data_IF_431777313762
#
_entry.id   IF_431777313762
#
_cell.length_a   1.000
_cell.length_b   1.000
_cell.length_c   1.000
_cell.angle_alpha   90.00
_cell.angle_beta   90.00
_cell.angle_gamma   90.00
#
_symmetry.space_group_name_H-M   'P 1'
#
loop_
_entity.id
_entity.type
_entity.pdbx_description
1 polymer ?
#
# COMPACT_ATOMS: atom_id res chain seq x y z
N UNK A 1 21.91 -15.63 -9.45
CA UNK A 1 20.56 -15.40 -9.61
C UNK A 1 20.47 -14.19 -8.57
N UNK A 2 20.48 -13.12 -8.85
CA UNK A 2 19.95 -12.19 -7.76
C UNK A 2 18.74 -11.77 -7.12
N UNK A 3 19.09 -12.15 -5.44
CA UNK A 3 17.86 -12.19 -4.86
C UNK A 3 17.75 -10.40 -4.85
N UNK A 4 17.35 -9.51 -5.53
CA UNK A 4 16.56 -8.36 -5.14
C UNK A 4 16.01 -8.43 -3.62
N UNK A 5 16.38 -8.64 -2.42
CA UNK A 5 15.13 -7.74 -1.19
C UNK A 5 14.34 -6.52 -1.77
N UNK A 6 13.23 -6.74 -1.63
CA UNK A 6 12.05 -6.01 -2.27
C UNK A 6 11.88 -5.17 -0.77
N UNK A 7 12.93 -3.91 -0.74
CA UNK A 7 12.35 -2.76 -0.32
C UNK A 7 10.97 -2.68 -0.26
N UNK A 8 10.42 -3.05 0.94
CA UNK A 8 8.91 -2.94 0.58
C UNK A 8 8.45 -1.37 0.98
N UNK A 9 8.53 -0.34 0.63
CA UNK A 9 8.37 0.85 0.06
C UNK A 9 7.11 1.26 -0.53
N UNK A 10 6.43 1.51 1.20
CA UNK A 10 4.54 1.73 1.36
C UNK A 10 4.88 3.01 0.20
N UNK A 11 4.01 3.76 -0.53
CA UNK A 11 3.39 4.84 -1.42
C UNK A 11 2.99 5.84 -0.24
N UNK A 12 4.02 7.10 -0.32
CA UNK A 12 4.01 8.06 0.53
C UNK A 12 3.03 9.00 0.30
N UNK A 13 2.58 9.67 0.75
CA UNK A 13 0.99 10.68 1.04
C UNK A 13 1.64 11.55 -0.51
N UNK A 14 2.60 11.91 -1.63
CA UNK A 14 2.84 12.90 -2.36
C UNK A 14 2.45 11.89 -3.48
N UNK A 15 3.01 10.34 -3.50
CA UNK A 15 2.76 8.97 -4.41
C UNK A 15 1.05 9.02 -4.51
N UNK A 16 0.38 9.34 -3.15
CA UNK A 16 -0.95 9.38 -3.11
C UNK A 16 -1.70 10.40 -3.77
N UNK A 17 -1.56 11.00 -4.04
CA UNK A 17 -2.24 12.52 -4.64
C UNK A 17 -1.79 12.36 -5.88
N UNK A 18 -0.56 11.82 -6.63
CA UNK A 18 -0.22 11.74 -7.91
C UNK A 18 -1.15 10.39 -8.67
N UNK A 19 -1.60 9.28 -7.92
CA UNK A 19 -2.37 8.07 -8.06
C UNK A 19 -3.73 8.47 -8.31
N UNK A 20 -4.18 9.72 -7.25
CA UNK A 20 -5.45 10.20 -7.30
C UNK A 20 -6.04 11.20 -8.71
N UNK A 21 -5.05 11.80 -8.82
CA UNK A 21 -4.99 12.95 -10.21
C UNK A 21 -4.79 11.83 -11.40
N UNK A 22 -4.49 10.86 -11.39
CA UNK A 22 -3.77 9.98 -13.37
C UNK A 22 -5.38 9.05 -13.19
N UNK A 23 -5.81 8.70 -11.59
CA UNK A 23 -7.14 7.68 -11.40
C UNK A 23 -8.22 7.93 -12.37
N UNK A 24 -8.18 9.57 -12.48
CA UNK A 24 -9.16 10.06 -13.41
C UNK A 24 -9.31 10.34 -14.89
N UNK A 25 -8.12 9.89 -15.67
CA UNK A 25 -7.74 9.79 -16.96
C UNK A 25 -7.80 8.11 -17.49
N UNK A 26 -7.75 8.08 -18.74
CA UNK A 26 -7.73 6.87 -19.52
C UNK A 26 -6.62 6.30 -19.42
N UNK A 27 -5.61 6.52 -18.49
CA UNK A 27 -4.16 5.93 -18.00
C UNK A 27 -4.72 4.54 -17.97
N UNK A 28 -3.98 3.38 -18.25
CA UNK A 28 -3.74 1.79 -17.43
C UNK A 28 -2.82 1.89 -16.33
N UNK A 29 -3.31 0.76 -15.37
CA UNK A 29 -2.33 0.97 -14.08
C UNK A 29 -1.01 0.34 -14.41
N UNK A 30 -0.13 0.39 -14.70
CA UNK A 30 0.85 0.13 -15.42
C UNK A 30 1.50 1.55 -15.80
N UNK A 31 0.49 2.46 -16.41
CA UNK A 31 1.48 3.58 -16.95
C UNK A 31 1.21 4.54 -15.68
N UNK A 32 0.46 4.60 -14.67
CA UNK A 32 0.04 5.43 -13.61
C UNK A 32 1.47 4.62 -12.29
N UNK A 33 1.54 3.66 -12.59
CA UNK A 33 2.75 3.09 -11.71
C UNK A 33 3.84 3.27 -11.87
N UNK A 34 4.04 3.29 -13.30
CA UNK A 34 5.39 3.78 -13.39
C UNK A 34 5.74 5.37 -13.83
N UNK A 35 4.60 6.30 -14.12
CA UNK A 35 4.73 7.50 -13.61
C UNK A 35 5.05 8.19 -12.29
N UNK A 36 4.01 6.91 -11.19
CA UNK A 36 3.99 7.59 -9.49
C UNK A 36 6.04 7.20 -9.11
N UNK A 37 6.43 5.91 -10.04
CA UNK A 37 7.58 5.44 -9.72
C UNK A 37 7.83 4.41 -8.51
N UNK A 38 6.24 3.53 -8.61
CA UNK A 38 6.09 2.35 -7.70
C UNK A 38 5.63 1.25 -8.71
N UNK A 39 5.85 0.12 -8.36
CA UNK A 39 5.58 -1.38 -8.81
C UNK A 39 3.80 -1.39 -9.28
N UNK A 40 3.72 -2.13 -9.98
CA UNK A 40 2.42 -2.54 -10.51
C UNK A 40 1.36 -3.38 -9.23
N UNK A 41 2.13 -3.73 -8.30
CA UNK A 41 1.45 -4.92 -7.68
C UNK A 41 1.71 -4.12 -6.40
N UNK A 42 2.47 -2.91 -6.27
CA UNK A 42 1.67 -1.66 -4.92
C UNK A 42 0.74 -1.08 -5.42
N UNK A 43 1.06 -0.17 -6.39
CA UNK A 43 -0.75 0.28 -7.15
C UNK A 43 -2.05 -0.25 -6.90
N UNK A 44 -1.78 -1.94 -7.32
CA UNK A 44 -2.89 -2.88 -7.44
C UNK A 44 -3.38 -3.04 -5.78
N UNK A 45 -2.12 -3.48 -5.07
CA UNK A 45 -2.50 -3.26 -3.03
C UNK A 45 -3.37 -1.90 -2.81
N UNK A 46 -2.45 -1.39 -3.61
CA UNK A 46 -2.71 0.20 -2.13
C UNK A 46 -4.44 0.41 -3.04
N UNK A 47 -4.46 0.09 -4.24
CA UNK A 47 -6.40 0.64 -4.71
C UNK A 47 -7.06 -0.56 -3.58
N UNK A 48 -6.47 -1.77 -3.86
CA UNK A 48 -7.86 -2.81 -3.03
C UNK A 48 -7.54 -2.41 -1.95
N UNK A 49 -7.10 -1.92 -1.15
CA UNK A 49 -7.27 -2.14 0.03
C UNK A 49 -7.41 -0.52 0.59
N UNK A 50 -7.15 0.37 0.36
CA UNK A 50 -7.69 1.49 0.41
C UNK A 50 -8.57 2.72 -0.46
N UNK A 51 -9.28 2.00 -1.87
CA UNK A 51 -10.15 3.06 -2.43
C UNK A 51 -11.59 2.61 -1.25
N UNK A 52 -12.16 4.01 -1.59
CA UNK A 52 -14.00 3.41 -0.60
C UNK A 52 -14.68 3.50 -2.12
N UNK A 53 -16.20 3.36 -1.30
CA UNK A 53 -16.90 3.46 -2.45
C UNK A 53 -17.53 4.44 -3.35
N UNK A 54 -17.12 5.27 -2.84
CA UNK A 54 -17.13 7.12 -3.53
C UNK A 54 -15.96 6.96 -4.53
N UNK A 55 -14.71 5.96 -4.62
CA UNK A 55 -13.50 6.05 -5.41
C UNK A 55 -12.01 6.21 -4.73
N UNK A 56 -10.83 6.43 -5.29
CA UNK A 56 -9.61 6.63 -4.46
C UNK A 56 -9.56 7.76 -3.88
N UNK A 57 -9.59 7.83 -2.94
CA UNK A 57 -9.63 9.03 -2.28
C UNK A 57 -7.88 9.50 -1.62
N UNK A 58 -6.84 10.36 -1.94
CA UNK A 58 -5.29 9.89 -1.07
C UNK A 58 -5.50 10.59 -0.12
N UNK A 59 -6.10 11.54 0.48
CA UNK A 59 -6.03 11.42 1.78
C UNK A 59 -6.41 10.40 3.09
N UNK A 60 -8.07 9.50 2.86
CA UNK A 60 -8.32 8.42 2.99
C UNK A 60 -7.69 7.89 3.21
N UNK A 61 -7.08 7.12 1.68
CA UNK A 61 -5.92 6.16 1.99
C UNK A 61 -4.68 6.33 2.86
N UNK A 62 -4.14 7.51 3.06
CA UNK A 62 -3.16 7.93 3.89
C UNK A 62 -3.99 7.62 5.32
N UNK A 63 -4.85 8.00 5.44
CA UNK A 63 -5.74 8.10 7.45
C UNK A 63 -5.39 6.28 7.34
N UNK A 64 -6.29 5.63 6.47
CA UNK A 64 -6.35 3.96 6.53
C UNK A 64 -4.58 3.68 6.76
N UNK A 65 -4.06 3.63 5.98
CA UNK A 65 -3.08 3.29 6.07
C UNK A 65 -1.93 3.70 7.38
N UNK A 66 -1.95 4.87 8.07
CA UNK A 66 -1.37 5.19 8.96
C UNK A 66 -2.25 4.71 10.34
N UNK A 67 -3.47 3.98 10.05
CA UNK A 67 -4.00 3.62 11.21
C UNK A 67 -4.33 2.03 11.29
N UNK A 68 -3.79 1.58 9.84
CA UNK A 68 -3.68 0.23 10.29
C UNK A 68 -2.36 -0.23 10.67
N UNK A 69 -1.29 0.98 10.57
CA UNK A 69 -0.12 0.68 11.14
C UNK A 69 0.34 0.73 12.67
N UNK A 70 -0.86 1.75 13.13
CA UNK A 70 -0.65 2.07 14.61
C UNK A 70 -1.44 0.85 15.15
N UNK A 71 -1.86 0.04 14.70
CA UNK A 71 -3.29 -0.83 15.00
C UNK A 71 -2.01 -2.70 14.63
N UNK A 72 -1.52 -2.27 13.74
CA UNK A 72 -0.41 -3.44 13.91
C UNK A 72 -0.09 -4.12 15.20
N UNK A 73 -0.75 -5.30 15.59
CA UNK A 73 -0.29 -6.04 16.93
C UNK A 73 1.18 -6.53 16.07
N UNK A 74 2.16 -6.80 16.81
CA UNK A 74 3.58 -7.43 16.77
C UNK A 74 3.41 -8.68 17.39
N UNK A 75 3.44 -9.57 16.33
CA UNK A 75 3.96 -10.99 17.05
C UNK A 75 4.57 -11.52 17.25
N UNK A 76 4.08 -11.71 19.03
CA UNK A 76 5.03 -11.97 19.91
C UNK A 76 4.72 -13.92 20.04
N UNK A 77 5.91 -14.42 19.51
CA UNK A 77 6.38 -15.93 19.88
C UNK A 77 6.37 -16.24 21.13
N UNK A 78 5.12 -16.23 22.07
CA UNK A 78 5.37 -17.10 23.35
C UNK A 78 5.33 -18.40 23.57
N UNK A 79 6.41 -18.95 23.58
CA UNK A 79 7.29 -20.29 23.78
C UNK A 79 6.16 -20.99 25.14
N UNK A 80 4.89 -21.49 25.10
CA UNK A 80 4.17 -21.89 25.94
C UNK A 80 4.21 -23.37 25.91
N UNK A 81 6.03 -24.04 26.15
CA UNK A 81 6.24 -24.93 25.81
C UNK A 81 5.70 -25.77 27.74
N UNK A 82 4.45 -25.96 27.80
CA UNK A 82 4.46 -26.12 28.99
C UNK A 82 3.54 -27.38 28.69
N UNK A 83 4.57 -28.44 28.52
CA UNK A 83 3.78 -30.04 28.71
C UNK A 83 3.63 -30.56 29.97
N UNK A 84 2.49 -31.01 30.64
CA UNK A 84 2.34 -31.89 31.71
C UNK A 84 3.27 -33.09 31.62
#
# INVERSE_FOLDING_TARGET
>A
MSTQTRQYKQPTQGQRYQIEALLGTDYMQKEIAVSVGISESALSRELSRNVNDNGYGAESAHALTSQRRVTATNFSKTDEHTCP
#
